data_IF_136648949394
#
_entry.id   IF_136648949394
#
_cell.length_a   1.000
_cell.length_b   1.000
_cell.length_c   1.000
_cell.angle_alpha   90.00
_cell.angle_beta   90.00
_cell.angle_gamma   90.00
#
_symmetry.space_group_name_H-M   'P 1'
#
loop_
_entity.id
_entity.type
_entity.pdbx_description
1 polymer ?
#
# COMPACT_ATOMS: atom_id res chain seq x y z
N UNK A 1 1.12 9.82 -10.95
CA UNK A 1 0.35 9.91 -9.77
C UNK A 1 0.91 10.95 -9.00
N UNK A 2 2.23 10.82 -8.55
CA UNK A 2 2.88 11.72 -7.54
C UNK A 2 4.09 12.75 -8.55
N UNK A 3 3.41 13.18 -9.93
CA UNK A 3 4.77 13.74 -10.50
C UNK A 3 4.73 15.38 -10.17
N UNK A 4 3.63 15.58 -9.11
CA UNK A 4 3.39 17.40 -8.66
C UNK A 4 3.33 16.83 -7.16
N UNK A 5 3.64 17.95 -6.39
CA UNK A 5 3.40 18.34 -4.95
C UNK A 5 1.80 17.73 -4.70
N UNK A 6 1.79 17.30 -3.67
CA UNK A 6 0.17 16.71 -3.16
C UNK A 6 -0.32 17.59 -2.11
N UNK A 7 -1.36 18.19 -1.82
CA UNK A 7 -1.80 18.28 -0.56
C UNK A 7 -2.49 17.76 -0.14
N UNK A 8 -2.21 17.90 1.90
CA UNK A 8 -3.01 17.10 2.52
C UNK A 8 -4.04 17.98 3.19
N UNK A 9 -5.20 17.66 2.90
CA UNK A 9 -6.94 18.04 3.41
C UNK A 9 -6.96 17.85 4.78
N UNK A 10 -7.20 16.80 5.68
CA UNK A 10 -7.19 16.53 7.06
C UNK A 10 -6.30 15.31 7.43
N UNK A 11 -6.02 15.93 8.48
CA UNK A 11 -5.51 14.63 9.67
C UNK A 11 -6.36 14.47 11.05
N UNK A 12 -6.44 12.82 10.82
CA UNK A 12 -7.60 12.53 12.38
C UNK A 12 -7.33 11.56 12.64
N UNK A 13 -7.19 11.18 14.09
CA UNK A 13 -7.13 10.26 14.68
C UNK A 13 -8.09 9.16 14.57
N UNK A 14 -7.38 7.69 14.48
CA UNK A 14 -8.46 6.32 13.80
C UNK A 14 -9.17 5.95 15.00
N UNK A 15 -10.33 5.79 15.12
CA UNK A 15 -11.15 5.17 16.01
C UNK A 15 -10.87 3.77 15.95
N UNK A 16 -11.08 3.15 17.12
CA UNK A 16 -10.93 1.43 17.56
C UNK A 16 -11.80 0.80 16.29
N UNK A 17 -12.70 1.50 15.87
CA UNK A 17 -14.25 0.35 14.73
C UNK A 17 -13.38 0.30 13.83
N UNK A 18 -13.12 1.46 13.36
CA UNK A 18 -11.74 1.44 12.06
C UNK A 18 -10.53 0.73 11.85
N UNK A 19 -9.74 0.75 13.13
CA UNK A 19 -8.93 0.25 13.18
C UNK A 19 -8.88 -1.41 13.24
N UNK A 20 -10.26 -2.04 13.16
CA UNK A 20 -10.64 -3.23 13.32
C UNK A 20 -10.77 -3.66 11.54
N UNK A 21 -11.99 -2.71 10.80
CA UNK A 21 -12.00 -2.77 9.75
C UNK A 21 -10.81 -2.61 8.75
N UNK A 22 -9.94 -1.62 8.82
CA UNK A 22 -9.13 -1.32 8.45
C UNK A 22 -7.52 -2.76 8.32
N UNK A 23 -7.56 -3.49 9.57
CA UNK A 23 -7.32 -4.88 9.71
C UNK A 23 -8.01 -6.15 8.87
N UNK A 24 -8.99 -5.99 9.30
CA UNK A 24 -10.00 -7.15 8.15
C UNK A 24 -9.64 -7.15 6.79
N UNK A 25 -9.66 -5.94 6.46
CA UNK A 25 -8.90 -5.39 5.17
C UNK A 25 -7.88 -5.86 4.80
N UNK A 26 -7.13 -5.30 5.48
CA UNK A 26 -5.65 -5.98 5.24
C UNK A 26 -5.18 -7.43 5.38
N UNK A 27 -6.22 -8.14 5.72
CA UNK A 27 -6.24 -9.69 6.30
C UNK A 27 -6.83 -10.16 4.76
N UNK A 28 -8.17 -9.62 4.47
CA UNK A 28 -8.59 -10.26 3.38
C UNK A 28 -7.63 -10.12 2.07
N UNK A 29 -7.28 -8.72 2.09
CA UNK A 29 -6.35 -8.78 0.92
C UNK A 29 -4.86 -9.22 0.49
N UNK A 30 -4.25 -9.71 1.79
CA UNK A 30 -2.91 -10.26 2.19
C UNK A 30 -2.78 -10.75 2.72
N UNK A 31 -3.61 -12.21 2.74
CA UNK A 31 -3.63 -13.60 3.89
C UNK A 31 -2.46 -14.40 4.07
N UNK A 32 -1.50 -13.92 3.28
CA UNK A 32 0.06 -14.31 3.57
C UNK A 32 0.62 -13.81 4.72
N UNK A 33 0.08 -12.31 5.40
CA UNK A 33 0.50 -11.36 6.19
C UNK A 33 -0.26 -12.09 7.90
N UNK A 34 0.77 -12.49 8.33
CA UNK A 34 0.81 -12.73 10.04
C UNK A 34 -0.51 -12.17 10.95
N UNK A 35 -1.41 -13.13 11.40
CA UNK A 35 -2.29 -11.72 12.49
C UNK A 35 -1.36 -10.94 13.46
N UNK A 36 -0.18 -11.56 13.70
CA UNK A 36 0.70 -11.04 14.47
C UNK A 36 0.89 -9.46 13.99
N UNK A 37 1.50 -9.67 12.63
CA UNK A 37 1.99 -8.37 11.98
C UNK A 37 1.16 -7.52 11.63
N UNK A 38 -0.29 -7.75 11.34
CA UNK A 38 -1.25 -7.44 10.90
C UNK A 38 -1.79 -6.34 12.54
N UNK A 39 -1.42 -6.71 13.63
CA UNK A 39 -1.81 -6.08 15.01
C UNK A 39 -0.51 -5.11 15.21
N UNK A 40 0.75 -4.99 14.63
CA UNK A 40 1.67 -4.18 14.50
C UNK A 40 1.94 -3.15 13.88
N UNK A 41 1.11 -3.60 12.74
CA UNK A 41 0.69 -2.32 11.89
C UNK A 41 -0.30 -1.51 12.08
N UNK A 42 -1.73 -2.58 12.27
CA UNK A 42 -2.61 -1.60 13.05
C UNK A 42 -3.13 -1.73 14.31
N UNK A 43 -2.18 -1.32 15.59
CA UNK A 43 -2.36 -1.81 16.75
C UNK A 43 -3.62 -0.99 17.30
N UNK A 44 -4.28 -1.90 18.53
CA UNK A 44 -5.36 -1.28 19.66
C UNK A 44 -5.25 -0.56 20.11
N UNK A 45 -4.04 0.15 20.54
CA UNK A 45 -3.57 1.24 21.01
C UNK A 45 -2.45 1.80 20.30
N UNK A 46 -2.45 3.27 20.31
CA UNK A 46 -1.27 3.66 19.82
C UNK A 46 -1.28 5.41 18.82
N UNK A 47 -0.40 6.01 18.36
CA UNK A 47 -0.93 7.12 17.53
C UNK A 47 -1.08 6.56 16.49
N UNK A 48 -2.55 6.45 15.72
CA UNK A 48 -2.61 5.62 14.11
C UNK A 48 -3.59 7.01 13.75
N UNK A 49 -2.91 8.11 13.02
CA UNK A 49 -3.58 8.71 12.30
C UNK A 49 -4.00 8.50 10.57
N UNK A 50 -5.36 8.84 10.22
CA UNK A 50 -6.09 9.16 9.36
C UNK A 50 -5.40 10.35 8.46
N UNK A 51 -5.04 10.14 7.10
CA UNK A 51 -4.48 11.71 6.41
C UNK A 51 -4.86 11.52 5.31
N UNK A 52 -5.82 12.88 4.73
CA UNK A 52 -6.19 12.80 3.59
C UNK A 52 -5.42 13.29 2.44
N UNK A 53 -5.27 12.76 1.39
CA UNK A 53 -4.61 13.55 0.31
C UNK A 53 -5.32 13.87 -0.51
N UNK A 54 -4.63 15.09 -1.46
CA UNK A 54 -5.54 15.44 -2.60
C UNK A 54 -4.16 15.71 -3.62
N UNK A 55 -3.99 14.77 -4.90
CA UNK A 55 -3.30 15.00 -6.13
C UNK A 55 -3.20 16.18 -6.91
N UNK A 56 -2.48 16.64 -7.55
CA UNK A 56 -2.44 17.57 -8.21
C UNK A 56 -3.72 17.19 -9.44
N UNK A 57 -4.23 16.19 -10.20
CA UNK A 57 -5.19 15.78 -10.54
C UNK A 57 -6.53 15.99 -9.87
N UNK A 58 -6.60 15.93 -8.58
CA UNK A 58 -7.77 16.36 -7.67
C UNK A 58 -8.21 14.48 -7.38
N UNK A 59 -7.73 13.94 -7.43
CA UNK A 59 -7.14 12.26 -6.89
C UNK A 59 -7.69 12.62 -5.46
N UNK A 60 -8.01 11.65 -4.63
CA UNK A 60 -7.97 11.24 -2.77
C UNK A 60 -7.67 10.24 -2.68
N UNK A 61 -6.65 10.65 -1.68
CA UNK A 61 -6.09 9.09 -1.15
C UNK A 61 -6.12 8.99 0.05
N UNK A 62 -6.25 8.16 0.97
CA UNK A 62 -5.95 8.04 2.26
C UNK A 62 -4.93 7.41 2.84
N UNK A 63 -4.12 8.27 3.46
CA UNK A 63 -2.83 7.23 4.15
C UNK A 63 -3.19 7.63 5.73
N UNK A 64 -2.26 6.02 6.28
CA UNK A 64 -2.46 5.79 7.69
C UNK A 64 -0.99 5.80 7.91
N UNK A 65 -0.94 6.42 8.72
CA UNK A 65 0.38 7.02 9.28
C UNK A 65 0.45 6.40 11.01
N UNK A 66 1.08 5.56 11.74
CA UNK A 66 1.34 5.03 12.58
C UNK A 66 2.99 6.03 13.53
N UNK A 67 2.28 6.62 14.52
CA UNK A 67 4.02 7.38 14.75
C UNK A 67 4.61 8.09 14.43
N UNK A 68 3.74 9.15 13.35
CA UNK A 68 3.81 9.62 11.95
C UNK A 68 4.77 9.45 10.83
N UNK A 69 4.72 7.75 10.64
CA UNK A 69 5.31 7.05 9.77
C UNK A 69 4.46 6.53 9.16
N UNK A 70 4.10 6.63 7.78
CA UNK A 70 3.54 6.58 6.59
C UNK A 70 3.34 4.44 6.45
N UNK A 71 2.28 3.82 6.82
CA UNK A 71 2.56 2.68 6.92
C UNK A 71 1.82 2.22 5.38
N UNK A 72 0.12 2.65 5.36
CA UNK A 72 -0.53 2.06 4.21
C UNK A 72 -1.42 3.42 3.62
N UNK A 73 -1.48 3.10 2.10
CA UNK A 73 -2.39 4.39 1.07
C UNK A 73 -3.77 3.39 1.09
N UNK A 74 -4.60 4.00 1.10
CA UNK A 74 -5.66 3.26 0.47
C UNK A 74 -6.21 4.49 -0.83
N UNK A 75 -6.74 3.62 -1.94
CA UNK A 75 -7.12 4.51 -3.33
C UNK A 75 -8.88 4.74 -3.02
N UNK A 76 -9.37 5.47 -3.96
CA UNK A 76 -10.78 5.39 -4.12
C UNK A 76 -11.71 4.22 -3.68
N UNK A 77 -11.24 3.40 -4.62
CA UNK A 77 -11.57 1.90 -4.77
C UNK A 77 -11.43 1.37 -3.49
N UNK A 78 -10.95 1.31 -2.31
CA UNK A 78 -11.06 1.00 -0.90
C UNK A 78 -9.59 -0.01 -0.98
N UNK A 79 -8.91 -0.09 -2.15
CA UNK A 79 -7.84 -1.13 -1.86
C UNK A 79 -6.17 -0.26 -1.48
N UNK A 80 -6.32 -0.58 -0.26
CA UNK A 80 -5.21 -0.69 0.85
C UNK A 80 -3.91 -1.24 0.13
N UNK A 81 -2.77 -0.15 0.18
CA UNK A 81 -1.43 -0.83 -0.34
C UNK A 81 0.08 -0.58 0.54
N UNK A 82 0.12 -1.39 0.93
CA UNK A 82 1.65 -0.96 1.92
C UNK A 82 2.54 0.10 1.48
N UNK A 83 2.90 1.06 1.91
CA UNK A 83 4.38 1.79 1.90
C UNK A 83 5.47 0.66 1.65
N UNK A 84 6.40 1.11 1.03
CA UNK A 84 7.95 -0.07 0.52
C UNK A 84 8.47 0.21 1.82
N UNK A 85 8.60 1.33 2.51
CA UNK A 85 8.73 1.30 3.87
C UNK A 85 8.34 0.44 4.94
N UNK A 86 6.86 0.30 4.80
CA UNK A 86 6.25 -0.80 5.86
C UNK A 86 6.23 -2.13 5.57
N UNK A 87 6.65 -2.51 4.14
CA UNK A 87 7.19 -3.47 3.30
C UNK A 87 8.64 -4.05 3.93
N UNK A 88 9.52 -3.09 4.45
CA UNK A 88 10.68 -3.43 4.33
C UNK A 88 10.79 -3.65 6.01
N UNK A 89 10.01 -2.65 6.99
CA UNK A 89 10.35 -2.71 8.29
C UNK A 89 9.83 -4.04 8.87
N UNK A 90 8.31 -4.74 8.57
CA UNK A 90 7.16 -5.51 8.89
C UNK A 90 7.88 -6.52 7.81
N UNK A 91 8.83 -6.97 7.20
CA UNK A 91 8.73 -7.93 6.14
C UNK A 91 7.54 -8.69 5.81
N UNK A 92 6.93 -7.93 5.50
CA UNK A 92 5.71 -8.29 4.61
C UNK A 92 5.61 -8.82 3.51
N UNK A 93 5.02 -9.93 3.75
CA UNK A 93 4.43 -10.74 2.29
C UNK A 93 3.46 -10.47 1.66
N UNK A 94 4.00 -10.31 0.73
CA UNK A 94 2.93 -9.29 -0.42
C UNK A 94 2.62 -10.06 -1.72
N UNK A 95 1.93 -10.43 -2.55
CA UNK A 95 2.32 -11.03 -4.09
C UNK A 95 3.27 -10.20 -4.52
N UNK A 96 4.19 -10.90 -5.02
CA UNK A 96 5.73 -11.11 -5.52
C UNK A 96 5.98 -11.47 -6.78
N UNK A 97 6.73 -10.76 -7.76
CA UNK A 97 6.94 -10.98 -9.19
C UNK A 97 8.51 -11.10 -8.80
N UNK A 98 9.22 -12.34 -9.09
CA UNK A 98 10.61 -12.45 -9.83
C UNK A 98 10.74 -12.09 -10.40
N UNK A 99 12.11 -11.68 -11.10
CA UNK A 99 11.93 -11.30 -12.62
C UNK A 99 14.05 -11.36 -12.80
N UNK A 100 14.41 -11.29 -13.53
CA UNK A 100 15.93 -11.01 -14.10
C UNK A 100 16.15 -10.10 -13.57
N UNK A 101 17.14 -9.49 -13.82
CA UNK A 101 17.67 -8.34 -12.90
C UNK A 101 17.81 -6.98 -14.34
N UNK A 102 18.02 -7.55 -15.56
CA UNK A 102 17.69 -6.66 -17.02
C UNK A 102 16.20 -5.56 -17.00
N UNK A 103 14.86 -6.78 -16.56
CA UNK A 103 13.41 -6.52 -16.56
C UNK A 103 13.45 -4.91 -15.67
N UNK A 104 14.34 -5.63 -14.32
CA UNK A 104 13.70 -4.31 -13.53
C UNK A 104 14.54 -3.22 -14.04
N UNK A 105 15.87 -3.11 -14.49
CA UNK A 105 16.04 -1.88 -14.99
C UNK A 105 15.45 -0.75 -16.23
N UNK A 106 14.98 -1.85 -17.09
CA UNK A 106 13.81 -1.64 -18.18
C UNK A 106 12.61 -1.10 -17.92
N UNK A 107 12.34 -1.31 -16.34
CA UNK A 107 10.90 -0.89 -15.77
C UNK A 107 11.40 0.51 -14.86
N UNK A 108 12.93 0.96 -14.52
CA UNK A 108 12.96 1.87 -13.84
C UNK A 108 12.98 2.72 -15.10
N UNK A 109 13.64 2.26 -16.57
CA UNK A 109 13.01 3.54 -17.65
C UNK A 109 11.88 3.66 -18.40
N UNK A 110 11.18 2.40 -18.78
CA UNK A 110 10.22 2.97 -19.42
C UNK A 110 8.90 2.22 -18.51
N UNK A 111 8.58 2.20 -17.39
CA UNK A 111 7.34 1.79 -16.20
C UNK A 111 6.77 1.16 -17.11
N UNK A 112 5.21 1.27 -16.67
CA UNK A 112 3.81 0.57 -16.23
C UNK A 112 3.59 -0.18 -17.54
N UNK A 113 4.11 0.23 -18.87
CA UNK A 113 3.70 -0.66 -20.07
C UNK A 113 4.49 -1.85 -20.55
N UNK A 114 6.00 -2.12 -19.77
CA UNK A 114 6.74 -3.02 -19.53
C UNK A 114 6.24 -4.18 -18.61
N UNK A 115 5.18 -3.82 -16.94
CA UNK A 115 4.90 -4.15 -16.20
C UNK A 115 3.45 -5.05 -16.83
N UNK A 116 2.57 -4.43 -17.29
CA UNK A 116 1.66 -5.05 -17.96
C UNK A 116 2.03 -6.04 -19.01
N UNK A 117 2.49 -6.14 -20.15
CA UNK A 117 3.19 -7.18 -20.58
C UNK A 117 3.80 -8.28 -19.64
N UNK A 118 4.79 -8.17 -18.78
CA UNK A 118 4.96 -8.90 -17.98
C UNK A 118 3.88 -9.62 -17.44
N UNK A 119 3.17 -8.79 -16.49
CA UNK A 119 1.76 -9.42 -15.93
C UNK A 119 1.12 -10.48 -16.75
N UNK A 120 0.58 -9.97 -17.82
CA UNK A 120 -0.02 -10.94 -18.91
C UNK A 120 0.89 -12.06 -18.62
N UNK A 121 2.11 -12.19 -19.63
CA UNK A 121 2.92 -13.11 -19.90
C UNK A 121 2.57 -14.20 -18.85
N UNK A 122 3.12 -13.58 -17.17
CA UNK A 122 3.37 -14.66 -16.77
C UNK A 122 1.65 -15.32 -15.91
N UNK A 123 0.77 -14.27 -16.21
CA UNK A 123 -0.76 -14.86 -16.06
C UNK A 123 -0.63 -15.70 -16.62
N UNK A 124 -0.55 -16.00 -17.79
CA UNK A 124 -0.83 -16.98 -18.98
C UNK A 124 0.05 -18.39 -18.32
N UNK A 125 0.93 -18.09 -18.03
CA UNK A 125 1.99 -19.40 -17.86
C UNK A 125 1.87 -19.67 -16.26
N UNK A 126 0.88 -19.64 -15.77
CA UNK A 126 0.09 -19.55 -14.55
C UNK A 126 -1.27 -20.59 -14.47
N UNK A 127 -1.91 -20.28 -15.54
CA UNK A 127 -2.73 -20.70 -15.85
C UNK A 127 -2.65 -22.14 -17.16
#
# INVERSE_FOLDING_TARGET
>A
MFQKPFRTKSSTTVRNSDRRKLRAKIGSLYPEIPEEVQNEIVPQKGDLKETKIITHKGEQFMTYLLEDEPLIIQNNAGIAIPYLYALWKYNLKIPTLHTHPDVVQRLAGKGLLILQNFYFQNLISIL
#
